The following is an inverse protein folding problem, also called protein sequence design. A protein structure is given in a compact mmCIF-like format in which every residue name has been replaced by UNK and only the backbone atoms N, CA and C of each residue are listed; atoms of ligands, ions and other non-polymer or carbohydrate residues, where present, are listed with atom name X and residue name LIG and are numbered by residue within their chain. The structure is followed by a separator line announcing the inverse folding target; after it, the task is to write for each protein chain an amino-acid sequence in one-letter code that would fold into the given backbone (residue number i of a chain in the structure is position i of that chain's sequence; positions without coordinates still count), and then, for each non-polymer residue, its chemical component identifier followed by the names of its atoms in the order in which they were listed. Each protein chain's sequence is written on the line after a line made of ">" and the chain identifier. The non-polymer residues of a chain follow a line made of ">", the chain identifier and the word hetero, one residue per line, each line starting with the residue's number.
data_IF_086275858305
#
_entry.id   IF_086275858305
#
_cell.length_a   1.000
_cell.length_b   1.000
_cell.length_c   1.000
_cell.angle_alpha   90.00
_cell.angle_beta   90.00
_cell.angle_gamma   90.00
#
_symmetry.space_group_name_H-M   'P 1'
#
loop_
_entity.id
_entity.type
_entity.pdbx_description
1 polymer ?
#
# COMPACT_ATOMS: atom_id res chain seq x y z
N UNK A 1 3.33 65.17 -33.74
CA UNK A 1 4.18 64.49 -32.88
C UNK A 1 3.77 62.72 -33.04
N UNK A 2 4.26 62.03 -33.86
CA UNK A 2 3.75 60.42 -33.52
C UNK A 2 3.79 59.44 -32.17
N UNK A 3 3.05 58.91 -32.12
CA UNK A 3 3.10 57.93 -30.95
C UNK A 3 1.96 56.65 -31.46
N UNK A 4 2.63 55.90 -32.31
CA UNK A 4 2.47 54.34 -32.15
C UNK A 4 2.10 53.90 -30.67
N UNK A 5 0.90 53.10 -30.63
CA UNK A 5 0.50 52.19 -29.63
C UNK A 5 0.00 51.17 -30.36
N UNK A 6 0.68 50.09 -30.49
CA UNK A 6 0.28 48.59 -30.95
C UNK A 6 -0.90 47.94 -30.80
N UNK A 7 -1.68 47.63 -31.24
CA UNK A 7 -2.48 46.27 -31.54
C UNK A 7 -2.62 45.34 -30.96
N UNK A 8 -2.60 44.86 -29.75
CA UNK A 8 -2.40 43.73 -29.29
C UNK A 8 -3.63 42.92 -29.64
N UNK A 9 -3.39 41.84 -30.70
CA UNK A 9 -4.07 40.94 -31.29
C UNK A 9 -3.91 39.33 -29.97
N UNK A 10 -4.96 39.26 -29.09
CA UNK A 10 -4.92 38.39 -28.15
C UNK A 10 -4.98 37.11 -28.77
N UNK A 11 -4.09 36.11 -29.17
CA UNK A 11 -4.31 35.08 -29.92
C UNK A 11 -4.87 33.54 -28.48
N UNK A 12 -6.28 33.49 -28.26
CA UNK A 12 -6.19 32.64 -27.20
C UNK A 12 -6.04 31.41 -28.05
N UNK A 13 -4.95 30.53 -27.96
CA UNK A 13 -4.82 29.31 -28.36
C UNK A 13 -5.37 28.56 -27.75
N UNK A 14 -7.00 28.25 -28.03
CA UNK A 14 -7.61 27.03 -27.32
C UNK A 14 -6.91 25.95 -27.54
N UNK A 15 -6.34 25.23 -25.91
CA UNK A 15 -6.18 23.83 -26.20
C UNK A 15 -7.21 22.99 -26.00
N UNK A 16 -7.44 22.36 -27.02
CA UNK A 16 -8.71 21.51 -27.30
C UNK A 16 -7.99 20.29 -25.71
N UNK A 17 -9.19 20.18 -25.24
CA UNK A 17 -8.33 19.00 -24.58
C UNK A 17 -9.24 17.25 -24.89
N UNK A 18 -7.90 16.57 -25.95
CA UNK A 18 -8.61 15.66 -25.94
C UNK A 18 -8.63 14.37 -25.00
N UNK A 19 -9.74 14.46 -24.47
CA UNK A 19 -10.45 13.25 -23.60
C UNK A 19 -10.57 11.86 -24.27
N UNK A 20 -8.87 11.62 -24.53
CA UNK A 20 -9.41 10.04 -24.44
C UNK A 20 -9.01 9.50 -23.27
N UNK A 21 -9.63 8.25 -23.15
CA UNK A 21 -9.96 7.45 -21.73
C UNK A 21 -8.70 6.51 -21.36
N UNK A 22 -7.31 7.13 -20.83
CA UNK A 22 -6.01 6.62 -20.97
C UNK A 22 -5.83 5.52 -19.88
N UNK A 23 -6.79 4.74 -19.28
CA UNK A 23 -6.92 4.16 -18.28
C UNK A 23 -6.45 2.95 -18.55
N UNK A 24 -5.54 2.32 -17.24
CA UNK A 24 -4.66 1.13 -18.13
C UNK A 24 -5.93 -0.04 -17.56
N UNK A 25 -6.22 -0.99 -18.64
CA UNK A 25 -7.08 -1.86 -18.24
C UNK A 25 -6.67 -3.03 -17.16
N UNK A 26 -7.12 -3.28 -16.04
CA UNK A 26 -6.87 -4.38 -15.12
C UNK A 26 -7.73 -5.38 -15.04
N UNK A 27 -8.02 -6.83 -15.23
CA UNK A 27 -8.90 -7.46 -15.12
C UNK A 27 -8.56 -8.45 -14.09
N UNK A 28 -9.09 -8.77 -12.79
CA UNK A 28 -9.12 -9.39 -11.78
C UNK A 28 -9.76 -10.64 -11.73
N UNK A 29 -9.53 -11.85 -12.24
CA UNK A 29 -10.56 -13.12 -12.53
C UNK A 29 -9.84 -13.63 -10.52
N UNK A 30 -10.84 -14.07 -10.33
CA UNK A 30 -11.03 -14.72 -9.10
C UNK A 30 -12.45 -15.46 -8.48
N UNK A 31 -11.95 -16.10 -7.66
CA UNK A 31 -13.03 -17.15 -6.71
C UNK A 31 -13.38 -16.87 -5.26
N UNK A 32 -14.69 -16.45 -5.34
CA UNK A 32 -14.76 -15.98 -3.59
C UNK A 32 -14.40 -16.85 -2.90
N UNK A 33 -13.63 -16.35 -1.73
CA UNK A 33 -13.06 -16.82 -0.57
C UNK A 33 -12.22 -18.28 -0.59
N UNK A 34 -11.50 -18.11 -1.81
CA UNK A 34 -10.09 -18.65 -2.04
C UNK A 34 -9.05 -17.69 -1.49
N UNK A 35 -8.46 -18.55 -0.96
CA UNK A 35 -7.42 -18.16 0.12
C UNK A 35 -6.45 -16.69 -0.07
N UNK A 36 -5.86 -17.09 -1.67
CA UNK A 36 -4.79 -16.54 -2.32
C UNK A 36 -5.80 -15.18 -2.29
N UNK A 37 -7.11 -15.07 -3.24
CA UNK A 37 -7.82 -14.63 -3.67
C UNK A 37 -8.27 -13.68 -2.59
N UNK A 38 -8.63 -13.93 -1.40
CA UNK A 38 -9.16 -13.36 -0.45
C UNK A 38 -8.14 -12.05 0.43
N UNK A 39 -6.78 -12.51 0.30
CA UNK A 39 -5.75 -11.76 0.12
C UNK A 39 -5.05 -10.74 -0.75
N UNK A 40 -5.45 -11.23 -1.99
CA UNK A 40 -5.05 -9.95 -3.20
C UNK A 40 -6.06 -9.10 -3.18
N UNK A 41 -7.26 -9.44 -2.86
CA UNK A 41 -8.88 -8.65 -3.03
C UNK A 41 -8.45 -7.25 -2.07
N UNK A 42 -8.15 -8.24 -0.72
CA UNK A 42 -8.27 -7.40 -0.01
C UNK A 42 -7.38 -6.26 0.76
N UNK A 43 -6.04 -6.65 -0.14
CA UNK A 43 -5.29 -5.83 0.18
C UNK A 43 -4.34 -4.95 -0.98
N UNK A 44 -3.18 -6.09 -2.19
CA UNK A 44 -3.13 -5.49 -3.44
C UNK A 44 -3.72 -4.71 -3.67
N UNK A 45 -5.34 -5.17 -4.38
CA UNK A 45 -6.20 -4.24 -5.26
C UNK A 45 -6.97 -3.50 -4.95
N UNK A 46 -7.00 -3.91 -3.18
CA UNK A 46 -7.83 -2.60 -2.37
C UNK A 46 -6.87 -1.66 -2.09
N UNK A 47 -5.42 -1.82 -1.74
CA UNK A 47 -4.77 -0.41 -2.19
C UNK A 47 -4.77 0.16 -2.94
N UNK A 48 -4.30 -0.82 -4.15
CA UNK A 48 -4.51 -0.10 -5.04
C UNK A 48 -5.71 1.33 -5.48
N UNK A 49 -6.65 0.83 -5.05
CA UNK A 49 -7.96 1.55 -5.48
C UNK A 49 -8.04 2.61 -4.21
N UNK A 50 -7.49 2.56 -2.76
CA UNK A 50 -7.20 3.40 -2.37
C UNK A 50 -6.47 4.66 -2.44
N UNK A 51 -5.87 4.49 -3.18
CA UNK A 51 -4.44 5.19 -3.80
C UNK A 51 -5.21 5.88 -5.12
N UNK A 52 -4.98 7.48 -5.32
CA UNK A 52 -6.01 8.73 -5.93
C UNK A 52 -5.01 8.17 -7.06
N UNK A 53 -3.64 8.47 -7.14
CA UNK A 53 -3.07 8.28 -8.77
C UNK A 53 -3.87 6.88 -9.19
N UNK A 54 -2.90 6.18 -8.86
CA UNK A 54 -3.64 4.93 -9.44
C UNK A 54 -4.68 4.57 -9.97
N UNK A 55 -5.66 5.20 -8.91
CA UNK A 55 -7.09 5.08 -9.27
C UNK A 55 -7.73 5.71 -10.45
N UNK A 56 -6.80 6.82 -10.88
CA UNK A 56 -7.19 8.08 -11.82
C UNK A 56 -6.93 7.25 -13.23
N UNK A 57 -5.71 6.30 -13.26
CA UNK A 57 -5.35 5.66 -14.50
C UNK A 57 -5.32 4.18 -14.72
N UNK A 58 -6.40 3.40 -13.91
CA UNK A 58 -6.40 2.16 -13.49
C UNK A 58 -8.11 2.10 -13.82
N UNK A 59 -8.40 1.32 -15.21
CA UNK A 59 -9.50 0.95 -15.62
C UNK A 59 -10.06 -0.54 -14.78
N UNK A 60 -10.37 -1.12 -13.32
CA UNK A 60 -10.67 -1.90 -12.84
C UNK A 60 -11.67 -3.02 -13.48
N UNK A 61 -11.52 -4.47 -13.68
CA UNK A 61 -12.68 -5.05 -13.80
C UNK A 61 -12.29 -6.51 -13.00
N UNK A 62 -12.97 -6.43 -12.03
CA UNK A 62 -13.74 -7.58 -11.12
C UNK A 62 -14.30 -8.49 -11.66
N UNK A 63 -13.89 -9.86 -11.56
CA UNK A 63 -14.29 -10.71 -12.33
C UNK A 63 -14.42 -12.47 -10.84
N UNK A 64 -15.13 -11.79 -10.39
CA UNK A 64 -15.91 -12.99 -9.30
C UNK A 64 -16.82 -14.15 -10.11
N UNK A 65 -16.19 -14.68 -11.03
CA UNK A 65 -16.57 -15.86 -11.60
C UNK A 65 -15.33 -16.99 -12.12
N UNK A 66 -14.17 -17.29 -11.20
CA UNK A 66 -13.72 -17.92 -11.64
C UNK A 66 -14.13 -19.44 -11.21
N UNK A 67 -13.76 -20.24 -12.38
CA UNK A 67 -13.47 -22.16 -12.39
C UNK A 67 -15.47 -21.97 -11.98
N UNK A 68 -16.06 -21.45 -13.15
CA UNK A 68 -17.44 -21.84 -13.24
C UNK A 68 -18.10 -22.63 -13.81
N UNK A 69 -19.15 -23.07 -13.63
CA UNK A 69 -19.61 -24.12 -14.57
C UNK A 69 -21.33 -23.80 -14.63
N UNK A 70 -21.95 -24.16 -15.75
CA UNK A 70 -23.63 -23.60 -15.58
C UNK A 70 -24.44 -24.98 -15.00
N UNK A 71 -25.12 -25.44 -14.46
CA UNK A 71 -25.99 -26.51 -14.71
C UNK A 71 -26.78 -26.58 -15.20
N UNK A 72 -27.00 -28.29 -15.65
CA UNK A 72 -28.27 -28.75 -16.80
C UNK A 72 -29.89 -28.22 -16.64
N UNK A 73 -30.10 -27.28 -14.44
CA UNK A 73 -31.23 -27.34 -14.23
C UNK A 73 -31.21 -25.42 -14.47
N UNK A 74 -29.67 -24.60 -15.01
CA UNK A 74 -29.62 -23.63 -14.87
C UNK A 74 -29.68 -22.27 -13.84
N UNK A 75 -28.86 -23.34 -12.67
CA UNK A 75 -28.17 -23.17 -11.92
C UNK A 75 -26.40 -22.84 -11.90
N UNK A 76 -25.96 -22.63 -10.62
CA UNK A 76 -23.79 -22.11 -11.22
C UNK A 76 -23.48 -23.95 -10.34
N UNK A 77 -22.63 -23.95 -10.28
CA UNK A 77 -21.69 -24.93 -9.85
C UNK A 77 -19.81 -24.07 -9.72
N UNK A 78 -19.70 -24.12 -8.46
CA UNK A 78 -18.54 -23.55 -7.94
C UNK A 78 -17.44 -24.43 -7.04
N UNK A 79 -15.90 -24.35 -7.38
CA UNK A 79 -14.99 -25.43 -6.85
C UNK A 79 -15.26 -25.58 -5.60
N UNK A 80 -15.45 -24.08 -4.86
CA UNK A 80 -15.12 -23.86 -3.10
C UNK A 80 -16.58 -24.48 -2.89
N UNK A 81 -17.55 -25.23 -3.59
CA UNK A 81 -19.08 -25.62 -3.32
C UNK A 81 -20.12 -24.52 -3.34
N UNK A 82 -21.26 -24.48 -2.09
CA UNK A 82 -22.15 -24.10 -2.47
C UNK A 82 -21.89 -22.53 -1.85
N UNK A 83 -21.16 -22.01 -0.57
CA UNK A 83 -20.96 -21.50 -0.01
C UNK A 83 -20.24 -20.03 -0.93
N UNK A 84 -19.31 -20.99 -1.68
CA UNK A 84 -18.26 -20.16 -2.62
C UNK A 84 -19.20 -19.80 -4.03
N UNK A 85 -20.06 -20.42 -4.42
CA UNK A 85 -21.28 -19.76 -5.37
C UNK A 85 -22.49 -18.90 -4.45
N UNK A 86 -22.13 -18.44 -3.51
CA UNK A 86 -23.31 -17.77 -2.86
C UNK A 86 -22.40 -16.27 -2.89
N UNK A 87 -21.11 -16.58 -2.51
CA UNK A 87 -20.07 -15.39 -2.66
C UNK A 87 -20.03 -14.70 -3.92
N UNK A 88 -20.09 -15.53 -4.61
CA UNK A 88 -20.13 -14.88 -5.89
C UNK A 88 -21.41 -14.06 -7.24
N UNK A 89 -22.44 -14.89 -6.46
CA UNK A 89 -23.58 -13.75 -6.26
C UNK A 89 -24.13 -12.67 -5.75
N UNK A 90 -23.55 -12.77 -4.27
CA UNK A 90 -23.74 -11.29 -3.50
C UNK A 90 -22.23 -10.44 -4.25
N UNK A 91 -20.97 -10.78 -4.74
CA UNK A 91 -20.39 -9.92 -5.36
C UNK A 91 -20.90 -9.26 -6.49
N UNK A 92 -21.54 -9.96 -7.65
CA UNK A 92 -22.13 -9.37 -8.65
C UNK A 92 -22.98 -8.64 -7.97
N UNK A 93 -23.90 -8.05 -7.06
CA UNK A 93 -24.77 -7.32 -6.86
C UNK A 93 -23.87 -6.60 -6.38
N UNK A 94 -22.59 -6.49 -5.63
CA UNK A 94 -21.77 -5.55 -5.36
C UNK A 94 -21.20 -4.87 -6.28
N UNK A 95 -20.82 -5.39 -7.60
CA UNK A 95 -20.64 -4.88 -8.35
C UNK A 95 -21.28 -4.06 -9.25
N UNK A 96 -22.76 -4.47 -9.80
CA UNK A 96 -23.52 -3.38 -10.53
C UNK A 96 -23.94 -2.62 -9.29
N UNK A 97 -24.29 -2.51 -8.05
CA UNK A 97 -24.57 -1.42 -6.92
C UNK A 97 -23.58 -0.30 -7.10
N UNK A 98 -22.18 -0.47 -7.06
CA UNK A 98 -21.34 0.52 -6.96
C UNK A 98 -20.10 0.70 -8.47
N UNK A 99 -20.78 0.32 -9.02
CA UNK A 99 -20.03 0.43 -10.54
C UNK A 99 -19.74 1.79 -10.91
N UNK A 100 -19.67 2.78 -10.24
CA UNK A 100 -19.34 4.58 -10.64
C UNK A 100 -18.49 4.64 -10.09
N UNK A 101 -18.20 3.61 -8.96
CA UNK A 101 -17.01 4.23 -8.02
C UNK A 101 -15.85 3.15 -7.79
N UNK A 102 -14.99 2.97 -8.59
CA UNK A 102 -13.75 1.89 -7.80
C UNK A 102 -13.34 1.87 -6.14
N UNK A 103 -13.26 3.05 -6.02
CA UNK A 103 -13.24 3.30 -4.89
C UNK A 103 -14.05 2.77 -3.72
N UNK A 104 -15.32 2.83 -4.16
CA UNK A 104 -16.42 2.22 -3.53
C UNK A 104 -16.53 0.69 -3.41
N UNK A 105 -16.73 0.32 -4.59
CA UNK A 105 -16.72 -0.91 -4.69
C UNK A 105 -15.53 -1.84 -4.14
N UNK A 106 -13.99 -1.53 -4.29
CA UNK A 106 -12.90 -2.08 -3.59
C UNK A 106 -13.10 -2.11 -2.16
N UNK A 107 -13.95 -0.93 -1.46
CA UNK A 107 -14.07 -1.30 -0.27
C UNK A 107 -14.82 -2.14 0.17
N UNK A 108 -15.90 -2.23 -0.53
CA UNK A 108 -17.26 -3.83 -0.09
C UNK A 108 -16.66 -4.93 -0.75
N UNK A 109 -15.81 -4.94 -1.86
CA UNK A 109 -15.49 -6.30 -2.08
C UNK A 109 -14.00 -6.91 -1.37
N UNK A 110 -13.74 -5.60 -0.80
CA UNK A 110 -12.22 -6.50 0.07
C UNK A 110 -12.98 -6.87 1.30
N UNK A 111 -13.75 -5.91 1.77
CA UNK A 111 -15.11 -6.10 3.62
C UNK A 111 -15.64 -7.56 2.99
N UNK A 112 -16.14 -7.99 2.08
CA UNK A 112 -17.17 -8.84 1.61
C UNK A 112 -15.93 -10.01 1.40
N UNK A 113 -15.00 -10.21 0.72
CA UNK A 113 -13.92 -11.30 0.97
C UNK A 113 -13.77 -11.79 1.58
N UNK A 114 -13.09 -10.67 3.39
CA UNK A 114 -12.61 -11.35 4.13
C UNK A 114 -13.71 -11.78 5.05
N UNK A 115 -12.72 -12.82 5.85
CA UNK A 115 -13.49 -13.47 6.94
C UNK A 115 -13.79 -12.97 8.39
N UNK A 116 -13.56 -11.86 8.60
CA UNK A 116 -13.57 -11.06 9.50
C UNK A 116 -15.30 -10.14 9.60
N UNK A 117 -15.96 -10.58 8.08
CA UNK A 117 -17.57 -10.08 8.50
C UNK A 117 -18.63 -10.71 8.67
N UNK A 118 -18.50 -12.02 9.56
CA UNK A 118 -19.15 -13.29 10.13
C UNK A 118 -19.33 -14.03 9.41
N UNK A 119 -20.19 -15.15 10.25
CA UNK A 119 -19.88 -16.13 9.71
C UNK A 119 -21.74 -16.73 9.22
N UNK A 120 -22.77 -15.36 8.64
CA UNK A 120 -23.80 -15.69 8.18
C UNK A 120 -24.05 -14.50 7.16
N UNK A 121 -24.73 -14.75 6.19
CA UNK A 121 -25.11 -14.12 4.68
C UNK A 121 -25.44 -12.75 5.28
N UNK A 122 -26.24 -12.62 6.12
CA UNK A 122 -27.36 -11.56 6.87
C UNK A 122 -26.13 -10.41 7.80
N UNK A 123 -25.48 -11.10 8.55
CA UNK A 123 -24.70 -10.68 9.07
C UNK A 123 -22.91 -10.17 8.30
N UNK A 124 -22.78 -10.67 7.16
CA UNK A 124 -21.86 -10.16 6.41
C UNK A 124 -22.20 -8.84 5.79
N UNK A 125 -23.80 -8.92 4.94
CA UNK A 125 -24.02 -7.67 4.62
C UNK A 125 -24.33 -6.93 5.77
N UNK A 126 -24.89 -6.80 6.90
CA UNK A 126 -24.85 -5.56 7.79
C UNK A 126 -23.56 -5.22 8.44
N UNK A 127 -22.30 -6.05 8.29
CA UNK A 127 -21.11 -5.60 8.30
C UNK A 127 -20.50 -4.71 7.55
N UNK A 128 -20.66 -5.42 6.36
CA UNK A 128 -19.73 -4.42 5.20
C UNK A 128 -20.50 -3.45 4.67
N UNK A 129 -21.83 -2.97 5.34
CA UNK A 129 -22.51 -2.05 4.54
C UNK A 129 -23.09 -1.39 5.37
N UNK A 130 -22.93 0.12 5.68
CA UNK A 130 -23.67 0.25 7.08
C UNK A 130 -25.02 1.12 6.50
N UNK A 131 -25.10 1.57 5.56
CA UNK A 131 -26.49 2.15 4.63
C UNK A 131 -27.06 1.00 4.47
N UNK A 132 -28.11 1.51 5.25
CA UNK A 132 -29.49 0.67 5.25
C UNK A 132 -30.64 0.40 3.82
N UNK A 133 -30.26 1.80 2.84
CA UNK A 133 -30.52 1.29 1.65
C UNK A 133 -29.96 0.71 0.65
N UNK A 134 -28.25 0.68 0.97
CA UNK A 134 -27.14 -0.15 0.42
C UNK A 134 -27.96 -1.89 0.66
N UNK A 135 -28.01 -2.26 2.12
CA UNK A 135 -27.92 -3.40 2.19
C UNK A 135 -30.00 -3.87 1.68
N UNK A 136 -31.13 -2.87 1.71
CA UNK A 136 -32.02 -3.28 0.71
C UNK A 136 -31.88 -3.48 -0.76
N UNK A 137 -31.22 -2.56 -1.29
CA UNK A 137 -30.94 -2.89 -2.72
C UNK A 137 -30.04 -4.44 -2.97
N UNK A 138 -29.00 -4.93 -2.26
CA UNK A 138 -28.31 -5.92 -2.14
C UNK A 138 -28.95 -7.15 -2.13
N UNK A 139 -29.94 -6.76 -1.07
CA UNK A 139 -30.90 -8.01 -1.12
C UNK A 139 -31.93 -8.16 -1.73
N UNK A 140 -32.23 -6.93 -2.59
CA UNK A 140 -33.01 -7.03 -3.51
C UNK A 140 -32.78 -7.83 -5.07
N UNK A 141 -31.38 -7.34 -5.42
CA UNK A 141 -30.33 -7.57 -6.25
C UNK A 141 -30.23 -9.28 -6.32
N UNK A 142 -29.63 -9.77 -5.16
CA UNK A 142 -29.71 -11.32 -4.30
C UNK A 142 -30.77 -12.00 -4.90
N UNK A 143 -32.23 -11.70 -4.44
CA UNK A 143 -33.01 -12.31 -4.74
C UNK A 143 -33.70 -12.62 -6.30
N UNK A 144 -33.55 -11.15 -7.33
CA UNK A 144 -33.97 -10.90 -8.27
C UNK A 144 -33.07 -11.16 -9.92
N UNK A 145 -31.57 -10.66 -9.30
CA UNK A 145 -30.57 -9.92 -10.79
C UNK A 145 -29.10 -10.71 -10.50
N UNK A 146 -29.03 -11.46 -9.51
CA UNK A 146 -27.43 -11.65 -9.06
C UNK A 146 -27.38 -13.32 -10.21
N UNK A 147 -27.75 -13.75 -10.25
CA UNK A 147 -27.64 -15.12 -11.09
C UNK A 147 -27.71 -14.42 -12.71
N UNK A 148 -28.46 -13.47 -13.23
CA UNK A 148 -28.01 -13.10 -14.98
C UNK A 148 -26.66 -12.07 -14.99
N UNK A 149 -26.31 -11.43 -13.57
CA UNK A 149 -25.13 -10.54 -13.64
C UNK A 149 -24.22 -11.67 -13.35
N UNK A 150 -24.03 -12.29 -12.90
CA UNK A 150 -23.06 -13.66 -12.54
C UNK A 150 -22.55 -14.58 -14.05
N UNK A 151 -23.84 -14.48 -14.58
CA UNK A 151 -23.55 -15.14 -16.30
C UNK A 151 -22.89 -13.83 -16.95
N UNK A 152 -22.65 -13.07 -16.99
CA UNK A 152 -22.21 -12.18 -17.65
C UNK A 152 -20.74 -12.48 -17.16
N UNK A 153 -20.29 -12.19 -15.97
CA UNK A 153 -19.03 -12.35 -15.39
C UNK A 153 -18.38 -13.64 -15.67
N UNK A 154 -19.06 -14.54 -15.63
CA UNK A 154 -18.42 -16.12 -16.38
C UNK A 154 -18.04 -16.06 -17.79
N UNK A 155 -19.17 -15.65 -18.40
CA UNK A 155 -18.83 -14.97 -19.90
C UNK A 155 -17.35 -14.49 -19.69
N UNK A 156 -16.86 -13.69 -19.36
CA UNK A 156 -15.52 -12.75 -19.21
C UNK A 156 -14.28 -13.77 -18.08
N UNK A 157 -14.77 -14.64 -17.78
CA UNK A 157 -13.88 -15.70 -17.00
C UNK A 157 -13.63 -16.38 -17.99
N UNK A 158 -14.50 -17.44 -18.87
CA UNK A 158 -14.60 -18.50 -19.63
C UNK A 158 -13.16 -17.81 -20.40
N UNK A 159 -13.49 -16.67 -21.24
CA UNK A 159 -13.17 -16.27 -21.96
C UNK A 159 -11.45 -15.30 -21.51
N UNK A 160 -10.77 -15.84 -20.65
CA UNK A 160 -9.79 -14.86 -19.81
C UNK A 160 -8.77 -15.83 -18.52
N UNK A 161 -9.74 -16.81 -17.94
CA UNK A 161 -9.19 -17.45 -16.98
C UNK A 161 -8.25 -18.05 -17.18
N UNK A 162 -6.79 -18.48 -16.27
CA UNK A 162 -5.77 -19.28 -16.24
C UNK A 162 -6.38 -20.35 -15.43
N UNK A 163 -4.83 -21.09 -15.41
CA UNK A 163 -4.87 -22.29 -14.54
C UNK A 163 -4.57 -22.15 -12.94
N UNK A 164 -4.29 -21.14 -12.34
CA UNK A 164 -4.64 -20.46 -10.78
C UNK A 164 -5.19 -19.38 -10.82
N UNK A 165 -5.69 -19.23 -9.17
CA UNK A 165 -6.46 -17.81 -9.26
C UNK A 165 -5.72 -17.27 -7.95
N UNK A 166 -5.83 -15.92 -7.69
CA UNK A 166 -6.40 -15.40 -8.42
C UNK A 166 -5.33 -14.88 -9.91
N UNK A 167 -6.37 -14.75 -10.77
CA UNK A 167 -5.72 -14.79 -11.99
C UNK A 167 -6.11 -12.99 -12.96
N UNK A 168 -4.76 -12.73 -12.61
CA UNK A 168 -4.29 -10.69 -12.89
C UNK A 168 -4.18 -10.91 -14.69
N UNK A 169 -4.56 -9.35 -15.04
CA UNK A 169 -4.28 -9.66 -16.60
C UNK A 169 -4.31 -7.82 -16.39
N UNK A 170 -3.45 -7.50 -16.83
CA UNK A 170 -2.34 -5.60 -16.75
C UNK A 170 -2.58 -5.27 -18.46
N UNK A 171 -3.55 -5.13 -19.46
CA UNK A 171 -3.09 -4.75 -20.36
C UNK A 171 -2.90 -5.88 -21.39
N UNK A 172 -3.56 -7.09 -21.33
CA UNK A 172 -3.36 -8.25 -22.10
C UNK A 172 -2.18 -8.91 -21.16
N UNK A 173 -1.02 -8.48 -20.19
CA UNK A 173 -0.18 -9.20 -19.68
C UNK A 173 -0.62 -9.50 -18.62
N UNK A 174 -0.65 -11.42 -18.57
CA UNK A 174 -0.70 -12.33 -17.24
C UNK A 174 0.14 -11.67 -16.63
N UNK A 175 -0.26 -11.53 -15.57
CA UNK A 175 0.47 -11.40 -13.93
C UNK A 175 0.50 -12.90 -12.82
N UNK A 176 1.82 -12.92 -12.43
CA UNK A 176 1.71 -13.94 -11.21
C UNK A 176 1.78 -15.29 -12.28
N UNK A 177 1.97 -16.64 -11.46
CA UNK A 177 1.72 -18.22 -12.20
C UNK A 177 1.37 -18.90 -11.24
N UNK A 178 1.47 -20.41 -11.53
CA UNK A 178 0.79 -21.60 -10.37
C UNK A 178 2.21 -21.56 -9.28
N UNK A 179 3.04 -20.55 -9.05
CA UNK A 179 3.76 -20.56 -7.53
C UNK A 179 4.42 -19.09 -7.56
N UNK A 180 3.80 -18.38 -7.90
CA UNK A 180 4.19 -16.70 -7.64
C UNK A 180 2.90 -16.34 -7.62
N UNK A 181 2.67 -15.35 -6.74
CA UNK A 181 1.39 -14.47 -6.48
C UNK A 181 2.02 -13.44 -6.96
N UNK A 182 0.56 -12.47 -7.25
CA UNK A 182 0.65 -11.28 -7.77
C UNK A 182 0.84 -10.09 -6.61
N UNK A 183 1.89 -9.22 -6.57
CA UNK A 183 1.71 -8.58 -5.42
C UNK A 183 1.36 -6.74 -5.80
N UNK A 184 1.60 -6.11 -5.11
CA UNK A 184 0.89 -4.70 -5.38
C UNK A 184 1.68 -4.03 -6.65
N UNK A 185 3.08 -3.84 -6.24
CA UNK A 185 3.88 -3.27 -7.16
C UNK A 185 4.30 -4.12 -7.98
N UNK A 186 3.90 -5.46 -8.37
CA UNK A 186 3.79 -6.09 -9.38
C UNK A 186 2.54 -5.40 -10.46
N UNK A 187 1.33 -5.37 -9.58
CA UNK A 187 0.58 -4.52 -10.64
C UNK A 187 0.62 -3.08 -10.68
N UNK A 188 1.05 -2.45 -10.32
CA UNK A 188 1.45 -1.12 -10.00
C UNK A 188 2.33 -0.79 -10.89
N UNK A 189 3.90 -1.57 -11.09
CA UNK A 189 4.90 -1.45 -12.38
C UNK A 189 4.75 -1.72 -13.87
N UNK A 190 3.52 -2.85 -13.60
CA UNK A 190 2.96 -3.21 -15.16
C UNK A 190 1.85 -2.21 -15.55
N UNK A 191 1.17 -1.35 -14.72
CA UNK A 191 0.29 -0.18 -15.10
C UNK A 191 1.23 0.70 -15.64
N UNK A 192 2.26 1.04 -15.06
CA UNK A 192 3.58 2.10 -15.38
C UNK A 192 3.98 1.88 -16.79
N UNK A 193 4.54 1.01 -16.58
CA UNK A 193 5.72 0.16 -17.82
C UNK A 193 4.29 0.24 -19.23
N UNK A 194 3.10 0.51 -18.83
CA UNK A 194 2.38 -0.14 -20.19
C UNK A 194 1.24 1.41 -20.47
N UNK A 195 1.30 2.24 -19.58
CA UNK A 195 0.60 3.39 -19.52
C UNK A 195 1.02 4.59 -20.68
N UNK A 196 -0.02 4.32 -21.87
CA UNK A 196 0.07 5.13 -23.04
C UNK A 196 -0.48 6.53 -23.23
N UNK A 197 -1.01 7.19 -21.84
CA UNK A 197 -1.62 8.71 -21.75
C UNK A 197 -0.39 9.39 -21.30
N UNK A 198 -0.78 10.57 -20.97
CA UNK A 198 0.10 11.87 -20.99
C UNK A 198 0.89 11.72 -20.07
N UNK A 199 1.74 12.01 -19.85
CA UNK A 199 3.13 11.60 -18.52
C UNK A 199 2.49 12.59 -17.54
N UNK A 200 1.61 13.62 -17.80
CA UNK A 200 1.41 14.34 -16.08
C UNK A 200 0.20 13.40 -15.52
N UNK A 201 -0.46 12.74 -15.77
CA UNK A 201 -1.60 11.75 -15.67
C UNK A 201 -0.83 9.99 -14.62
N UNK A 202 0.90 9.83 -15.02
CA UNK A 202 1.50 9.11 -14.80
C UNK A 202 1.47 9.19 -13.15
N UNK A 203 1.43 8.35 -11.75
CA UNK A 203 1.87 8.36 -10.70
C UNK A 203 3.00 8.44 -10.52
N UNK A 204 3.36 9.18 -9.14
CA UNK A 204 5.00 9.67 -9.11
C UNK A 204 5.34 8.35 -9.00
N UNK A 205 5.06 7.41 -8.10
CA UNK A 205 5.62 5.96 -8.37
C UNK A 205 6.26 5.37 -9.60
N UNK A 206 5.87 5.61 -10.93
CA UNK A 206 5.75 5.66 -12.00
C UNK A 206 7.55 6.10 -12.34
N UNK A 207 7.36 7.05 -12.42
CA UNK A 207 9.24 7.54 -12.17
C UNK A 207 10.22 6.82 -11.99
N UNK A 208 10.24 6.06 -10.88
CA UNK A 208 11.24 5.17 -10.30
C UNK A 208 11.03 3.40 -10.97
N UNK A 209 9.92 3.22 -11.43
CA UNK A 209 10.00 1.56 -12.33
C UNK A 209 10.74 1.88 -13.49
N UNK A 210 11.81 0.72 -13.07
CA UNK A 210 12.49 0.28 -14.59
C UNK A 210 11.29 0.11 -16.02
N UNK A 211 12.09 0.35 -16.68
CA UNK A 211 11.40 0.06 -18.39
C UNK A 211 10.63 1.49 -18.39
N UNK A 212 9.61 1.97 -17.91
CA UNK A 212 9.15 3.13 -18.30
C UNK A 212 10.00 4.63 -18.82
N UNK A 213 9.09 4.28 -20.30
CA UNK A 213 9.94 5.52 -21.31
C UNK A 213 9.23 6.52 -21.01
N UNK A 214 9.23 7.83 -20.65
CA UNK A 214 8.90 8.98 -20.54
C UNK A 214 8.71 9.45 -22.24
N UNK A 215 7.65 9.61 -22.63
CA UNK A 215 7.38 10.17 -24.55
C UNK A 215 7.27 11.72 -24.05
N UNK A 216 8.28 12.44 -23.60
CA UNK A 216 8.66 13.77 -23.87
C UNK A 216 8.00 14.38 -22.68
N UNK A 217 8.43 15.33 -22.04
CA UNK A 217 7.35 16.01 -20.34
C UNK A 217 7.27 17.38 -20.88
N UNK A 218 6.55 18.24 -20.21
CA UNK A 218 6.68 19.65 -19.92
C UNK A 218 8.10 20.00 -18.74
N UNK A 219 8.37 21.23 -19.24
CA UNK A 219 9.49 21.44 -18.25
C UNK A 219 8.58 21.87 -16.58
N UNK A 220 8.76 21.03 -15.41
CA UNK A 220 8.52 21.19 -13.90
C UNK A 220 9.70 22.52 -13.79
N UNK A 221 9.47 23.75 -13.85
CA UNK A 221 9.89 24.49 -13.06
C UNK A 221 9.28 24.23 -12.14
N UNK A 222 10.31 23.60 -10.83
CA UNK A 222 9.68 23.80 -9.59
C UNK A 222 9.77 25.32 -8.77
N UNK A 223 8.77 25.91 -8.92
CA UNK A 223 8.21 26.47 -8.02
C UNK A 223 7.84 25.75 -7.04
N UNK A 224 8.98 25.27 -6.15
CA UNK A 224 8.78 24.71 -4.65
C UNK A 224 7.36 25.53 -4.19
N UNK A 225 5.96 25.05 -3.63
CA UNK A 225 5.15 25.09 -3.33
C UNK A 225 5.50 25.80 -1.59
N UNK A 226 5.21 27.01 -1.16
CA UNK A 226 5.19 27.27 -0.29
C UNK A 226 5.19 25.99 0.58
N UNK A 227 6.40 25.98 1.35
CA UNK A 227 6.47 24.46 2.39
C UNK A 227 5.43 24.55 2.84
N UNK A 228 4.51 23.73 2.95
CA UNK A 228 3.12 23.31 4.02
C UNK A 228 4.26 22.74 4.89
N UNK A 229 3.73 23.12 5.91
CA UNK A 229 4.09 22.58 7.37
C UNK A 229 4.09 21.16 7.24
N UNK A 230 5.01 20.57 7.32
CA UNK A 230 4.72 19.02 7.44
C UNK A 230 4.59 18.72 9.23
N UNK A 231 4.11 17.08 8.90
CA UNK A 231 2.66 16.49 9.40
C UNK A 231 4.62 15.39 10.45
N UNK A 232 4.45 16.00 11.69
CA UNK A 232 5.79 15.28 12.42
C UNK A 232 5.21 14.66 13.04
N UNK A 233 5.64 13.16 12.89
CA UNK A 233 5.15 11.47 13.29
C UNK A 233 6.34 10.83 13.91
N UNK A 234 6.12 10.78 15.36
CA UNK A 234 7.04 10.55 16.22
C UNK A 234 6.80 8.85 16.10
N UNK A 235 8.03 7.39 15.81
CA UNK A 235 7.83 6.08 16.07
C UNK A 235 9.08 5.65 17.11
N UNK A 236 8.31 5.10 18.43
CA UNK A 236 9.10 4.07 18.80
C UNK A 236 8.87 2.89 18.88
N UNK A 237 10.00 2.04 18.44
CA UNK A 237 10.06 0.60 18.64
C UNK A 237 11.60 -0.12 19.25
N UNK A 238 11.12 -1.39 19.52
CA UNK A 238 12.12 -1.94 19.49
C UNK A 238 12.74 -3.33 19.03
N UNK A 239 13.79 -3.19 18.66
CA UNK A 239 14.28 -4.90 18.12
C UNK A 239 13.79 -5.83 18.71
N UNK A 240 13.62 -6.77 18.14
CA UNK A 240 13.02 -7.94 18.41
C UNK A 240 11.86 -8.48 18.73
N UNK A 241 10.85 -7.03 18.75
CA UNK A 241 9.27 -7.03 19.22
C UNK A 241 8.69 -7.72 17.37
N UNK A 242 7.86 -8.65 17.84
CA UNK A 242 7.29 -9.17 16.57
C UNK A 242 6.48 -8.18 15.84
N UNK A 243 5.56 -7.61 16.78
CA UNK A 243 4.63 -6.18 16.30
C UNK A 243 5.74 -5.67 15.53
N UNK A 244 6.51 -4.61 16.36
CA UNK A 244 7.44 -3.80 15.79
C UNK A 244 8.47 -4.38 14.50
N UNK A 245 8.61 -5.61 14.16
CA UNK A 245 8.99 -6.03 12.75
C UNK A 245 8.05 -6.52 11.76
N UNK A 246 7.39 -6.83 12.15
CA UNK A 246 5.96 -6.44 10.99
C UNK A 246 5.43 -5.53 10.82
N UNK A 247 5.60 -4.30 11.86
CA UNK A 247 5.49 -2.68 11.27
C UNK A 247 6.38 -2.23 10.07
N UNK A 248 7.51 -2.51 10.92
CA UNK A 248 9.13 -1.83 9.90
C UNK A 248 8.74 -2.71 8.87
N UNK A 249 8.64 -4.00 8.61
CA UNK A 249 8.66 -4.59 6.92
C UNK A 249 7.33 -4.77 5.84
N UNK A 250 6.31 -4.34 6.63
CA UNK A 250 5.43 -3.68 5.95
C UNK A 250 4.67 -2.68 6.01
N UNK A 251 4.08 -1.59 6.62
CA UNK A 251 3.27 -0.60 6.56
C UNK A 251 3.88 0.51 6.62
N UNK A 252 5.33 0.43 7.65
CA UNK A 252 6.11 1.28 8.01
C UNK A 252 6.82 1.33 6.83
N UNK A 253 7.26 0.39 6.17
CA UNK A 253 8.61 0.61 4.82
C UNK A 253 7.96 1.39 3.83
N UNK A 254 6.57 0.97 3.73
CA UNK A 254 5.70 1.82 2.67
C UNK A 254 5.31 3.02 2.58
N UNK A 255 5.05 3.13 3.61
CA UNK A 255 5.39 5.11 4.16
C UNK A 255 6.80 5.33 4.30
N UNK A 256 7.62 4.78 4.65
CA UNK A 256 8.93 5.74 4.24
C UNK A 256 9.47 5.88 2.74
N UNK A 257 8.77 4.49 1.88
CA UNK A 257 9.50 4.32 0.29
C UNK A 257 8.57 5.09 -0.56
N UNK A 258 7.32 5.76 0.34
CA UNK A 258 6.24 6.73 -0.76
C UNK A 258 7.03 7.93 -0.64
N UNK A 259 7.43 8.08 -1.82
CA UNK A 259 7.66 10.12 -1.80
C UNK A 259 6.56 11.23 -1.78
N UNK A 260 5.36 10.89 -1.72
CA UNK A 260 4.31 11.31 -1.46
C UNK A 260 3.99 11.93 0.14
N UNK A 261 4.03 10.80 0.72
CA UNK A 261 4.59 10.90 2.20
C UNK A 261 5.77 11.26 2.48
N UNK A 262 6.78 11.02 2.13
CA UNK A 262 8.24 11.76 2.28
C UNK A 262 7.90 13.29 2.08
N UNK A 263 7.14 14.33 1.32
CA UNK A 263 6.48 15.32 1.12
C UNK A 263 6.16 15.99 1.92
N UNK A 264 5.38 15.31 2.74
CA UNK A 264 4.07 15.78 3.40
C UNK A 264 4.59 15.32 5.54
N UNK A 265 5.03 14.44 5.54
CA UNK A 265 5.65 14.18 6.76
C UNK A 265 7.03 14.37 7.34
N UNK A 266 7.33 14.68 8.45
CA UNK A 266 8.94 14.30 8.71
C UNK A 266 8.98 13.30 10.00
N UNK A 267 9.75 12.06 9.85
CA UNK A 267 9.62 11.08 10.44
C UNK A 267 10.99 10.90 11.32
N UNK A 268 10.58 11.37 12.94
CA UNK A 268 11.14 10.53 14.04
C UNK A 268 11.47 9.72 14.97
N UNK A 269 12.19 9.14 14.63
CA UNK A 269 12.65 7.37 14.55
C UNK A 269 13.77 7.16 15.82
N UNK A 270 12.78 6.65 17.04
CA UNK A 270 13.59 5.86 18.40
C UNK A 270 13.30 4.69 18.71
N UNK A 271 14.72 4.02 18.26
CA UNK A 271 14.85 2.26 18.62
C UNK A 271 15.27 2.59 20.17
N UNK A 272 14.31 2.72 20.46
CA UNK A 272 14.97 2.41 22.34
C UNK A 272 13.89 1.45 23.07
N UNK A 273 12.37 1.57 22.65
CA UNK A 273 11.71 1.11 23.36
C UNK A 273 11.30 0.97 24.96
N UNK A 274 11.28 -0.24 25.85
CA UNK A 274 11.10 -0.37 26.90
C UNK A 274 12.84 -0.36 27.37
N UNK A 275 13.48 0.44 26.87
CA UNK A 275 14.84 0.60 27.21
C UNK A 275 15.49 1.43 28.04
N UNK A 276 15.91 0.82 29.44
CA UNK A 276 16.34 1.70 30.32
C UNK A 276 17.64 1.79 30.80
N UNK A 277 18.38 3.02 30.60
CA UNK A 277 19.62 3.00 30.83
C UNK A 277 19.85 3.20 32.52
N UNK A 278 20.60 1.79 32.98
CA UNK A 278 20.74 2.43 34.60
C UNK A 278 22.53 2.94 35.07
N UNK A 279 22.89 2.84 34.28
CA UNK A 279 24.10 3.87 34.62
C UNK A 279 24.89 4.33 33.33
N UNK A 280 25.46 5.22 33.36
CA UNK A 280 25.84 6.37 32.17
C UNK A 280 26.54 4.90 31.67
N UNK A 281 26.14 4.84 29.68
CA UNK A 281 26.31 3.86 28.99
C UNK A 281 25.99 2.53 28.95
N UNK A 282 25.21 2.09 30.07
CA UNK A 282 24.69 0.79 30.69
C UNK A 282 23.00 0.54 30.22
N UNK A 283 22.92 -0.20 29.47
CA UNK A 283 21.32 -0.45 29.03
C UNK A 283 20.79 -1.36 29.34
N UNK A 284 19.74 -1.94 30.03
CA UNK A 284 18.74 -2.60 30.02
C UNK A 284 17.87 -3.05 29.48
N UNK A 285 17.87 -3.94 28.33
CA UNK A 285 16.18 -4.18 27.10
C UNK A 285 15.37 -5.88 28.06
N UNK A 286 14.13 -5.14 28.10
CA UNK A 286 13.12 -6.33 28.19
C UNK A 286 13.24 -7.56 27.66
N UNK A 287 13.78 -7.36 26.00
CA UNK A 287 14.32 -8.72 25.45
C UNK A 287 15.45 -9.22 25.88
N UNK A 288 16.24 -8.28 26.93
CA UNK A 288 17.81 -9.39 27.00
C UNK A 288 19.06 -8.52 26.18
N UNK A 289 20.08 -8.95 26.08
CA UNK A 289 21.00 -8.29 25.64
C UNK A 289 21.19 -8.65 24.06
N UNK A 290 20.89 -8.98 23.34
CA UNK A 290 20.70 -9.02 21.80
C UNK A 290 19.20 -7.69 21.45
N UNK A 291 18.55 -7.63 22.33
CA UNK A 291 17.68 -6.38 21.62
C UNK A 291 18.31 -5.23 22.46
N UNK A 292 18.88 -5.01 23.25
CA UNK A 292 20.08 -4.07 23.46
C UNK A 292 21.15 -3.91 22.32
N UNK A 293 21.73 -4.78 21.92
CA UNK A 293 22.42 -4.67 20.55
C UNK A 293 21.86 -4.24 19.14
N UNK A 294 20.21 -4.72 19.51
CA UNK A 294 20.14 -4.42 18.48
C UNK A 294 19.54 -2.56 18.18
N UNK A 295 19.10 -2.39 19.69
CA UNK A 295 18.79 -0.72 19.57
C UNK A 295 20.61 0.45 19.17
N UNK A 296 21.01 -0.71 19.79
CA UNK A 296 22.67 0.18 19.49
C UNK A 296 23.01 0.48 18.17
N UNK A 297 22.65 -1.16 17.23
CA UNK A 297 23.04 -0.83 15.84
C UNK A 297 22.18 -0.29 15.16
N UNK A 298 20.82 0.17 15.47
CA UNK A 298 19.86 1.05 15.13
C UNK A 298 19.93 2.61 15.36
N UNK A 299 20.55 2.91 16.66
CA UNK A 299 20.98 3.95 16.64
C UNK A 299 21.89 4.77 15.88
N UNK A 300 23.24 3.50 15.42
CA UNK A 300 23.79 3.84 14.56
C UNK A 300 23.96 4.00 13.31
N UNK A 301 22.33 3.50 12.89
CA UNK A 301 22.06 3.33 11.34
C UNK A 301 21.12 4.61 11.22
N UNK A 302 20.70 5.21 12.19
CA UNK A 302 19.94 6.86 12.47
C UNK A 302 20.61 7.61 12.40
N UNK A 303 21.82 7.88 13.12
CA UNK A 303 22.76 8.59 12.89
C UNK A 303 23.74 9.07 12.05
N UNK A 304 23.89 7.77 11.85
CA UNK A 304 24.72 7.75 10.41
C UNK A 304 24.19 7.78 9.38
N UNK A 305 23.20 7.60 8.60
CA UNK A 305 22.56 8.03 7.52
C UNK A 305 21.11 8.56 7.82
N UNK A 306 21.42 10.12 8.18
CA UNK A 306 20.43 10.82 8.99
C UNK A 306 19.17 10.99 7.31
N UNK A 307 19.21 10.59 6.52
CA UNK A 307 18.09 10.43 5.24
C UNK A 307 17.66 9.72 5.40
N UNK A 308 16.16 8.88 5.90
CA UNK A 308 15.68 7.91 6.44
C UNK A 308 15.35 7.14 5.56
N UNK A 309 15.17 7.47 4.06
CA UNK A 309 15.15 6.76 2.82
C UNK A 309 15.77 5.96 2.38
N UNK A 310 17.48 6.55 2.77
CA UNK A 310 18.45 6.12 2.13
C UNK A 310 18.38 4.40 3.20
N UNK A 311 18.00 4.35 4.86
CA UNK A 311 18.22 3.21 5.58
C UNK A 311 16.79 3.27 5.42
N UNK A 312 15.50 2.70 4.87
CA UNK A 312 14.56 2.30 4.90
C UNK A 312 14.28 1.03 4.84
N UNK A 313 15.20 0.14 3.42
CA UNK A 313 15.07 -0.84 3.18
C UNK A 313 16.26 -1.22 4.47
N UNK A 314 17.40 -1.01 4.90
CA UNK A 314 17.85 -1.95 5.75
C UNK A 314 17.76 -1.96 7.27
N UNK A 315 16.83 -0.78 7.48
CA UNK A 315 15.65 -1.50 8.75
C UNK A 315 14.59 -2.41 9.00
N UNK A 316 14.47 -2.33 7.07
CA UNK A 316 13.33 -3.96 7.10
C UNK A 316 14.13 -4.74 7.01
N UNK A 317 15.20 -5.21 6.40
CA UNK A 317 16.34 -6.68 6.42
C UNK A 317 16.36 -6.55 7.77
N UNK A 318 16.76 -6.18 8.73
CA UNK A 318 17.37 -6.02 10.18
C UNK A 318 16.46 -6.89 10.67
N UNK A 319 14.63 -5.69 10.41
CA UNK A 319 13.95 -6.62 11.08
C UNK A 319 13.22 -7.59 10.84
N UNK A 320 13.37 -8.19 9.39
CA UNK A 320 12.96 -9.61 9.19
C UNK A 320 14.32 -10.53 9.49
N UNK A 321 15.55 -10.21 9.58
CA UNK A 321 16.10 -11.39 10.12
C UNK A 321 16.10 -11.49 11.36
N UNK A 322 16.32 -12.88 11.60
CA UNK A 322 16.62 -13.94 12.57
C UNK A 322 17.74 -14.38 13.08
N UNK A 323 19.01 -14.17 12.27
CA UNK A 323 20.39 -14.18 12.50
C UNK A 323 20.88 -13.46 13.74
N UNK A 324 21.88 -13.44 13.85
CA UNK A 324 22.75 -12.98 15.14
C UNK A 324 23.52 -11.31 14.46
N UNK A 325 23.26 -10.40 14.92
CA UNK A 325 23.33 -8.83 14.94
C UNK A 325 24.87 -9.12 13.71
N UNK A 326 26.15 -9.79 14.09
CA UNK A 326 27.00 -9.68 13.50
C UNK A 326 26.84 -10.22 11.38
N UNK A 327 25.81 -11.21 11.23
CA UNK A 327 25.35 -11.43 10.47
C UNK A 327 24.98 -10.32 9.73
N UNK A 328 23.22 -10.14 10.44
CA UNK A 328 22.31 -9.21 10.28
C UNK A 328 23.21 -8.14 9.48
N UNK A 329 24.04 -7.27 10.42
CA UNK A 329 24.50 -6.42 10.23
C UNK A 329 25.45 -6.40 8.40
N UNK A 330 26.00 -7.59 8.43
CA UNK A 330 26.56 -7.42 7.09
C UNK A 330 25.44 -8.49 5.73
N UNK A 331 24.60 -8.75 6.29
CA UNK A 331 23.29 -8.98 5.13
C UNK A 331 22.60 -7.76 4.68
N UNK A 332 22.28 -6.57 5.81
CA UNK A 332 21.64 -5.57 5.27
C UNK A 332 22.56 -4.23 4.88
N UNK A 333 23.94 -4.37 5.13
CA UNK A 333 24.70 -3.32 5.09
C UNK A 333 25.80 -4.10 4.27
N UNK A 334 26.37 -2.79 3.43
CA UNK A 334 27.43 -3.90 2.90
C UNK A 334 28.57 -2.38 2.31
N UNK A 335 30.05 -2.80 1.89
CA UNK A 335 30.92 -1.86 1.63
C UNK A 335 31.19 -0.92 2.57
N UNK A 336 31.18 0.35 2.23
CA UNK A 336 31.99 1.74 2.92
C UNK A 336 30.78 1.52 4.76
N UNK A 337 29.20 1.34 3.92
CA UNK A 337 28.15 1.71 4.74
C UNK A 337 28.29 0.45 5.98
N UNK A 338 28.73 -0.63 5.54
CA UNK A 338 28.74 -2.09 6.64
C UNK A 338 29.95 -1.53 7.35
N UNK A 339 31.13 -1.02 7.08
CA UNK A 339 32.25 -0.61 7.75
C UNK A 339 32.07 0.37 9.20
N UNK A 340 31.49 1.63 8.47
CA UNK A 340 31.04 2.55 9.22
C UNK A 340 29.60 2.41 10.43
N UNK A 341 29.20 1.14 10.27
CA UNK A 341 27.78 0.31 11.31
C UNK A 341 29.02 -0.49 12.46
N UNK A 342 29.90 -0.92 11.77
CA UNK A 342 30.63 -1.57 12.69
C UNK A 342 31.20 -1.07 13.50
N UNK A 343 31.95 0.32 13.10
CA UNK A 343 32.85 1.01 13.73
C UNK A 343 31.62 1.98 14.68
N UNK A 344 31.01 2.47 14.45
CA UNK A 344 29.90 3.06 15.49
C UNK A 344 29.74 2.29 16.81
N UNK A 345 28.88 0.87 16.27
CA UNK A 345 28.89 -0.01 16.97
C UNK A 345 30.10 -0.07 18.23
N UNK A 346 31.13 -0.61 17.52
CA UNK A 346 32.47 -0.76 18.87
C UNK A 346 32.82 0.08 19.55
N UNK A 347 32.61 1.47 19.18
CA UNK A 347 32.40 2.73 19.80
C UNK A 347 31.67 3.31 21.16
N UNK A 348 32.08 4.05 21.90
CA UNK A 348 31.42 4.71 22.59
C UNK A 348 30.11 5.70 21.73
N UNK A 349 29.75 5.71 20.39
CA UNK A 349 28.78 6.33 19.75
C UNK A 349 27.70 5.63 20.28
N UNK A 350 27.80 4.55 19.85
CA UNK A 350 26.69 3.85 19.86
C UNK A 350 25.45 3.76 20.92
N UNK A 351 26.67 3.85 22.66
CA UNK A 351 25.81 4.06 23.38
C UNK A 351 25.34 5.78 24.08
N UNK A 352 25.87 6.34 23.42
CA UNK A 352 25.80 7.83 23.26
C UNK A 352 24.55 8.05 22.69
N UNK A 353 24.55 7.66 20.85
CA UNK A 353 23.27 7.29 20.78
C UNK A 353 22.02 6.77 21.18
N UNK A 354 22.23 5.81 21.48
CA UNK A 354 21.05 4.67 22.45
C UNK A 354 21.03 6.08 23.03
N UNK A 355 21.31 6.29 24.09
CA UNK A 355 21.52 7.27 25.19
C UNK A 355 20.36 8.73 24.94
N UNK A 356 20.70 8.91 24.22
CA UNK A 356 19.83 10.97 23.73
C UNK A 356 18.29 9.84 23.11
N UNK A 357 18.31 8.75 22.49
CA UNK A 357 16.88 8.20 22.07
C UNK A 357 16.37 7.79 23.25
N UNK A 358 17.03 7.22 24.55
CA UNK A 358 16.18 6.68 25.71
C UNK A 358 16.07 7.74 26.35
N UNK A 359 16.97 9.02 26.17
CA UNK A 359 15.92 10.10 26.88
C UNK A 359 14.85 10.83 26.77
N UNK A 360 14.28 10.89 25.13
CA UNK A 360 13.59 11.54 24.45
C UNK A 360 12.30 9.86 24.96
N UNK A 361 12.83 8.73 24.44
CA UNK A 361 11.62 7.81 24.56
C UNK A 361 11.21 7.76 26.02
N UNK A 362 12.01 8.30 26.97
CA UNK A 362 11.19 8.15 28.73
C UNK A 362 10.36 9.35 28.96
N UNK A 363 9.77 10.38 28.47
CA UNK A 363 9.57 11.42 27.85
C UNK A 363 8.00 11.12 27.49
N UNK A 364 7.87 10.07 26.59
CA UNK A 364 6.68 9.63 26.10
C UNK A 364 5.75 8.30 27.19
N UNK A 365 4.22 8.24 26.98
CA UNK A 365 3.66 7.29 27.00
C UNK A 365 3.69 6.35 26.05
N UNK A 366 3.82 5.60 26.47
CA UNK A 366 4.53 3.95 25.12
C UNK A 366 3.61 3.28 25.66
N UNK A 367 2.38 2.94 25.94
CA UNK A 367 1.97 1.71 26.47
C UNK A 367 2.05 0.34 25.37
N UNK A 368 2.38 0.42 24.32
CA UNK A 368 2.44 -0.83 23.65
C UNK A 368 3.90 -0.34 22.42
N UNK A 369 4.19 -1.14 21.82
CA UNK A 369 5.29 -1.35 21.17
C UNK A 369 4.57 -1.61 19.74
N UNK A 370 4.93 -1.28 18.39
CA UNK A 370 5.51 0.09 18.11
C UNK A 370 4.81 1.10 18.67
N UNK A 371 5.26 2.20 18.92
CA UNK A 371 3.99 2.93 19.27
C UNK A 371 4.19 4.33 18.18
N UNK A 372 2.99 5.09 17.89
CA UNK A 372 3.44 5.58 16.73
C UNK A 372 2.41 7.39 17.37
N UNK A 373 3.20 8.15 16.98
CA UNK A 373 2.30 9.34 17.71
C UNK A 373 2.42 10.58 16.82
N UNK A 374 1.91 11.56 16.43
CA UNK A 374 2.00 12.49 15.81
C UNK A 374 1.83 14.03 16.59
N UNK A 375 2.90 15.03 15.97
CA UNK A 375 3.07 16.30 17.12
C UNK A 375 2.13 16.92 15.88
N UNK A 376 1.23 17.29 16.61
CA UNK A 376 -0.02 18.34 15.62
C UNK A 376 0.76 19.61 15.68
N UNK A 377 1.59 20.03 14.94
CA UNK A 377 2.04 21.71 15.04
C UNK A 377 1.66 22.72 15.11
N UNK A 378 -0.21 22.59 14.74
CA UNK A 378 -1.07 23.35 14.72
C UNK A 378 -2.07 22.84 15.68
N UNK A 379 -2.36 23.95 17.06
CA UNK A 379 -3.88 24.27 17.38
C UNK A 379 -3.97 25.25 16.56
N UNK A 380 -4.95 25.04 15.78
CA UNK A 380 -5.49 26.21 15.31
C UNK A 380 -5.95 27.30 16.96
N UNK A 381 -5.27 28.25 16.60
CA UNK A 381 -5.48 29.80 17.34
C UNK A 381 -7.24 29.94 16.35
N UNK A 382 -7.87 30.55 17.79
CA UNK A 382 -9.35 30.96 17.86
C UNK A 382 -9.62 31.42 16.70
#
# INVERSE_FOLDING_TARGET
>A
MIKLITVLVAVFAAVAAVEGDYRMPVKVIFRAFCSACKWFISDPIFMLLQDDEFRAVTDIQYVPAAAMTETATGGVTCYGGKEECEGHLWMACILDRFKTSPKITGIHMACFESDESGYTWQGKVAYCFSDAADVAALTECKANQALPLLRELMVVAKANEGPWQPYTIVDDIVLGSATVGVSLDMVKDEICRHFNGPAELLPAYCMNVAGVVLRTPPPVTATDPPAAEKVTVQVVWRAYCPACQWFFSHPFYQVLSDAAFQAIVDIELYPSGSTKETSPGVFTCTGGASECAGHLYMSCALRLFPQLHDVAANFKCMEESSDTWDRRMAACFSGPGLEKIKACFGSDESKRYLHDYVAVTSTMDTPWMPYVSETICCRASV
#
